data_IF_870826482700
#
_entry.id   IF_870826482700
#
_cell.length_a   1.000
_cell.length_b   1.000
_cell.length_c   1.000
_cell.angle_alpha   90.00
_cell.angle_beta   90.00
_cell.angle_gamma   90.00
#
_symmetry.space_group_name_H-M   'P 1'
#
loop_
_entity.id
_entity.type
_entity.pdbx_description
1 polymer ?
#
# COMPACT_ATOMS: atom_id res chain seq x y z
N UNK A 1 0.63 -29.27 -14.82
CA UNK A 1 1.05 -28.06 -15.44
C UNK A 1 0.57 -27.52 -14.50
N UNK A 2 2.68 -26.87 -14.26
CA UNK A 2 2.60 -26.07 -13.09
C UNK A 2 1.77 -24.55 -13.26
N UNK A 3 0.87 -24.39 -12.18
CA UNK A 3 -0.22 -22.87 -12.46
C UNK A 3 0.91 -21.83 -12.12
N UNK A 4 0.82 -21.21 -13.61
CA UNK A 4 1.66 -19.79 -12.87
C UNK A 4 1.07 -19.43 -11.23
N UNK A 5 2.08 -19.27 -10.25
CA UNK A 5 1.71 -18.26 -9.28
C UNK A 5 1.28 -17.15 -9.89
N UNK A 6 0.60 -16.27 -9.32
CA UNK A 6 0.12 -14.63 -9.46
C UNK A 6 1.03 -14.48 -8.53
N UNK A 7 1.86 -13.49 -9.09
CA UNK A 7 2.68 -12.82 -8.39
C UNK A 7 1.84 -11.26 -8.01
N UNK A 8 1.83 -11.46 -6.82
CA UNK A 8 0.78 -10.23 -6.23
C UNK A 8 2.05 -9.30 -5.34
N UNK A 9 0.81 -7.65 -5.38
CA UNK A 9 2.12 -7.08 -4.39
C UNK A 9 1.05 -6.39 -3.95
N UNK A 10 1.65 -6.04 -2.25
CA UNK A 10 0.79 -5.54 -1.32
C UNK A 10 1.17 -4.05 -1.12
N UNK A 11 -0.41 -3.10 -1.36
CA UNK A 11 -0.65 -1.60 -1.49
C UNK A 11 -0.21 -1.13 -0.23
N UNK A 12 0.22 -0.04 0.05
CA UNK A 12 0.38 0.83 1.09
C UNK A 12 -0.73 1.56 1.18
N UNK A 13 -0.92 2.70 2.11
CA UNK A 13 -2.27 3.43 1.96
C UNK A 13 -1.96 4.53 1.27
N UNK A 14 -0.92 4.59 0.92
CA UNK A 14 -0.29 5.99 0.88
C UNK A 14 -0.66 6.20 -0.98
N UNK A 15 -0.65 4.88 -1.59
CA UNK A 15 -0.99 5.00 -2.65
C UNK A 15 -2.55 5.25 -3.04
N UNK A 16 -3.43 4.57 -2.24
CA UNK A 16 -5.11 4.71 -2.64
C UNK A 16 -5.41 6.46 -1.91
N UNK A 17 -4.56 6.78 -0.76
CA UNK A 17 -5.00 8.47 -1.10
C UNK A 17 -4.52 9.03 -2.46
N UNK A 18 -3.54 8.99 -2.62
CA UNK A 18 -2.71 9.51 -3.69
C UNK A 18 -4.16 9.60 -4.84
N UNK A 19 -4.36 8.21 -4.96
CA UNK A 19 -5.47 8.91 -6.09
C UNK A 19 -6.33 9.74 -5.97
N UNK A 20 -7.00 9.90 -4.84
CA UNK A 20 -7.88 10.61 -4.24
C UNK A 20 -7.46 11.96 -4.54
N UNK A 21 -6.22 12.45 -4.38
CA UNK A 21 -5.46 13.74 -3.81
C UNK A 21 -5.27 14.58 -5.06
N UNK A 22 -5.78 15.47 -5.46
CA UNK A 22 -6.02 16.83 -5.95
C UNK A 22 -4.72 17.41 -6.11
N UNK A 23 -4.48 17.12 -4.74
CA UNK A 23 -3.24 18.33 -4.61
C UNK A 23 -1.59 17.72 -5.10
N UNK A 24 -1.74 16.72 -5.62
CA UNK A 24 -0.91 16.11 -6.22
C UNK A 24 -1.13 15.58 -7.49
N UNK A 25 -1.48 16.51 -8.19
CA UNK A 25 -1.82 15.90 -9.79
C UNK A 25 -1.03 14.87 -10.46
N UNK A 26 0.60 14.53 -10.17
CA UNK A 26 1.30 13.28 -11.00
C UNK A 26 1.45 12.42 -9.79
N UNK A 27 1.64 12.51 -9.27
CA UNK A 27 1.59 11.48 -8.07
C UNK A 27 -0.40 10.96 -7.81
N UNK A 28 -1.22 11.44 -8.38
CA UNK A 28 -2.83 11.12 -8.44
C UNK A 28 -2.71 10.29 -9.73
N UNK A 29 -1.97 10.79 -10.90
CA UNK A 29 -2.11 10.58 -12.36
C UNK A 29 -1.15 8.30 -12.09
N UNK A 30 -0.11 8.41 -11.33
CA UNK A 30 0.42 7.05 -11.45
C UNK A 30 -0.37 6.63 -10.96
N UNK A 31 -0.90 6.85 -9.10
CA UNK A 31 -1.64 5.98 -8.34
C UNK A 31 -2.98 5.56 -8.77
N UNK A 32 -3.44 5.97 -9.89
CA UNK A 32 -4.60 5.37 -10.61
C UNK A 32 -4.73 4.62 -11.65
N UNK A 33 -3.36 4.99 -13.00
CA UNK A 33 -3.21 4.14 -13.51
C UNK A 33 -2.34 2.96 -12.84
N UNK A 34 -2.03 2.76 -11.46
CA UNK A 34 -1.12 1.46 -10.97
C UNK A 34 -2.22 0.93 -10.78
N UNK A 35 -3.27 1.22 -9.91
CA UNK A 35 -4.34 1.11 -9.53
C UNK A 35 -5.62 0.22 -10.34
N UNK A 36 -6.00 0.80 -11.51
CA UNK A 36 -6.34 0.56 -12.31
C UNK A 36 -5.79 -0.58 -13.09
N UNK A 37 -4.87 -1.37 -13.40
CA UNK A 37 -3.99 -1.87 -14.49
C UNK A 37 -3.87 -3.14 -12.93
N UNK A 38 -3.79 -2.83 -11.63
CA UNK A 38 -3.11 -3.96 -10.83
C UNK A 38 -5.16 -4.39 -10.38
N UNK A 39 -6.47 -4.35 -11.09
CA UNK A 39 -7.53 -4.45 -10.74
C UNK A 39 -7.68 -5.24 -12.39
N UNK A 40 -7.46 -5.17 -13.48
CA UNK A 40 -7.41 -5.54 -14.27
C UNK A 40 -6.79 -7.10 -14.23
N UNK A 41 -5.45 -6.70 -13.89
CA UNK A 41 -4.23 -7.98 -14.14
C UNK A 41 -4.50 -9.03 -12.77
N UNK A 42 -5.38 -8.18 -11.82
CA UNK A 42 -5.24 -9.34 -10.45
C UNK A 42 -3.87 -9.42 -9.75
N UNK A 43 -3.02 -8.29 -9.55
CA UNK A 43 -1.98 -8.39 -9.41
C UNK A 43 -2.01 -7.38 -7.94
N UNK A 44 -2.81 -6.86 -7.59
CA UNK A 44 -2.07 -5.77 -6.06
C UNK A 44 -3.67 -6.81 -4.94
N UNK A 45 -2.80 -7.10 -3.84
CA UNK A 45 -3.83 -6.89 -2.81
C UNK A 45 -3.70 -6.07 -1.61
N UNK A 46 -4.55 -5.58 -1.36
CA UNK A 46 -4.92 -4.43 0.07
C UNK A 46 -5.03 -4.85 1.54
N UNK A 47 -3.96 -4.82 2.73
CA UNK A 47 -3.98 -5.04 3.98
C UNK A 47 -5.35 -4.49 4.36
N UNK A 48 -5.69 -5.24 4.93
CA UNK A 48 -6.89 -4.43 6.17
C UNK A 48 -6.56 -3.24 6.45
N UNK A 49 -4.95 -3.07 7.57
CA UNK A 49 -4.50 -1.89 7.47
C UNK A 49 -4.61 -0.59 6.72
N UNK A 50 -4.48 -0.84 5.16
CA UNK A 50 -4.50 0.43 4.76
C UNK A 50 -5.81 0.58 4.46
N UNK A 51 -6.83 -0.38 4.53
CA UNK A 51 -8.31 -0.03 4.28
C UNK A 51 -8.78 0.76 5.59
N UNK A 52 -8.57 0.51 6.87
CA UNK A 52 -8.78 1.53 8.09
C UNK A 52 -7.94 2.77 7.74
N UNK A 53 -6.82 3.05 7.20
CA UNK A 53 -5.54 4.22 7.62
C UNK A 53 -6.51 4.68 6.15
N UNK A 54 -7.10 4.43 5.22
CA UNK A 54 -6.86 5.63 4.23
C UNK A 54 -8.97 6.36 4.30
N UNK A 55 -9.44 5.41 5.20
CA UNK A 55 -10.73 6.32 5.43
C UNK A 55 -10.82 7.23 6.53
N UNK A 56 -9.22 7.33 7.15
CA UNK A 56 -9.19 7.99 8.37
C UNK A 56 -8.24 9.06 7.46
N UNK A 57 -7.13 9.12 6.56
CA UNK A 57 -6.29 9.88 5.68
C UNK A 57 -7.18 10.99 5.31
N UNK A 58 -8.28 10.40 4.20
CA UNK A 58 -9.16 11.39 3.03
C UNK A 58 -10.41 12.08 4.44
N UNK A 59 -10.55 11.57 5.16
CA UNK A 59 -11.52 12.45 5.86
C UNK A 59 -11.12 13.29 7.03
N UNK A 60 -9.78 13.00 7.17
CA UNK A 60 -9.01 14.19 7.90
C UNK A 60 -8.80 15.35 7.38
N UNK A 61 -9.13 16.09 8.26
CA UNK A 61 -8.86 17.70 8.45
C UNK A 61 -7.65 17.93 8.28
N UNK A 62 -7.55 18.39 7.12
CA UNK A 62 -6.24 19.48 7.00
C UNK A 62 -5.75 20.78 7.08
N UNK A 63 -4.54 20.66 7.57
CA UNK A 63 -3.95 22.71 8.08
C UNK A 63 -4.40 23.13 6.96
N UNK A 64 -4.89 24.19 7.30
CA UNK A 64 -5.52 25.23 6.28
C UNK A 64 -7.12 25.02 5.85
N UNK A 65 -7.59 23.92 6.62
CA UNK A 65 -9.49 23.65 6.42
C UNK A 65 -9.21 22.49 5.18
N UNK A 66 -10.70 21.73 5.09
CA UNK A 66 -11.19 20.77 4.15
C UNK A 66 -10.60 19.37 4.51
N UNK A 67 -10.84 18.38 4.15
CA UNK A 67 -10.69 17.15 3.33
C UNK A 67 -10.19 16.26 2.43
N UNK A 68 -9.88 15.80 1.90
CA UNK A 68 -9.49 15.38 0.96
C UNK A 68 -10.98 15.13 0.25
N UNK A 69 -11.78 13.77 0.96
CA UNK A 69 -13.12 13.10 0.82
C UNK A 69 -14.01 13.85 1.74
N UNK A 70 -15.08 13.93 1.37
CA UNK A 70 -16.69 14.39 2.21
C UNK A 70 -16.43 12.98 2.63
N UNK A 71 -17.19 12.34 4.15
CA UNK A 71 -17.54 11.57 4.66
C UNK A 71 -17.78 10.30 3.66
N UNK A 72 -19.34 11.01 3.28
CA UNK A 72 -20.09 10.28 2.31
C UNK A 72 -19.67 9.26 0.89
N UNK A 73 -17.97 10.37 0.22
CA UNK A 73 -17.54 10.13 -0.64
C UNK A 73 -16.40 8.74 -0.25
N UNK A 74 -16.03 9.35 1.27
CA UNK A 74 -14.87 8.00 1.44
C UNK A 74 -15.47 6.87 1.83
N UNK A 75 -16.62 6.76 2.18
CA UNK A 75 -17.49 5.59 2.72
C UNK A 75 -17.68 4.95 1.23
N UNK A 76 -17.82 5.55 0.22
CA UNK A 76 -18.31 5.12 -1.32
C UNK A 76 -16.72 4.65 -1.66
N UNK A 77 -15.96 5.32 -1.86
CA UNK A 77 -14.54 4.69 -1.51
C UNK A 77 -14.25 3.66 -1.37
N UNK A 78 -14.20 3.57 0.08
CA UNK A 78 -14.03 2.15 0.84
C UNK A 78 -14.81 1.31 0.54
N UNK A 79 -16.04 1.15 0.00
CA UNK A 79 -16.97 -0.40 -0.51
C UNK A 79 -16.14 -0.39 -1.63
N UNK A 80 -15.84 0.47 -2.37
CA UNK A 80 -15.45 0.28 -4.24
C UNK A 80 -14.11 -0.64 -4.18
N UNK A 81 -13.03 -0.32 -3.07
CA UNK A 81 -12.05 -0.99 -2.71
C UNK A 81 -11.89 -2.42 -1.99
N UNK A 82 -13.14 -2.59 -1.39
CA UNK A 82 -13.57 -3.84 -0.74
C UNK A 82 -14.08 -4.43 -2.13
N UNK A 83 -14.54 -4.06 -3.02
CA UNK A 83 -15.15 -4.85 -4.46
C UNK A 83 -13.95 -5.16 -5.31
N UNK A 84 -13.23 -3.76 -5.39
CA UNK A 84 -12.34 -4.00 -6.78
C UNK A 84 -11.00 -5.14 -6.26
N UNK A 85 -10.59 -4.88 -4.73
CA UNK A 85 -9.54 -5.90 -4.71
C UNK A 85 -9.30 -6.80 -3.94
N UNK A 86 -8.47 -7.77 -3.49
CA UNK A 86 -8.70 -8.90 -2.42
C UNK A 86 -7.74 -8.04 -1.46
N UNK A 87 -9.01 -8.58 -0.38
CA UNK A 87 -7.95 -7.84 1.06
C UNK A 87 -7.76 -9.12 2.06
N UNK A 88 -6.34 -8.28 2.86
CA UNK A 88 -5.82 -10.07 3.34
C UNK A 88 -6.09 -8.92 4.65
N UNK A 89 -6.48 -9.62 5.85
CA UNK A 89 -6.79 -9.47 7.21
C UNK A 89 -5.61 -9.85 8.06
N UNK A 90 -5.43 -9.30 9.16
CA UNK A 90 -4.48 -9.54 10.08
C UNK A 90 -5.08 -10.95 10.80
N UNK A 91 -4.30 -11.48 11.76
CA UNK A 91 -4.67 -12.58 12.37
C UNK A 91 -3.25 -12.62 14.19
N UNK A 92 -3.11 -13.52 14.42
CA UNK A 92 -2.06 -13.55 15.61
C UNK A 92 -0.51 -13.50 14.75
N UNK A 93 -0.98 -14.56 13.30
CA UNK A 93 0.62 -14.47 13.08
C UNK A 93 1.46 -13.33 12.40
N UNK A 94 0.19 -12.71 11.71
CA UNK A 94 1.06 -11.51 11.23
C UNK A 94 1.25 -10.61 12.39
N UNK A 95 0.56 -10.66 13.97
CA UNK A 95 0.84 -9.76 14.60
C UNK A 95 2.69 -10.14 15.32
N UNK A 96 2.74 -11.11 15.35
CA UNK A 96 3.80 -11.94 15.53
C UNK A 96 5.09 -11.42 14.48
N UNK A 97 4.60 -11.55 13.28
CA UNK A 97 5.50 -11.32 13.03
C UNK A 97 6.17 -9.74 12.61
N UNK A 98 5.12 -8.88 12.62
CA UNK A 98 5.07 -7.31 13.11
C UNK A 98 6.25 -7.44 13.81
N UNK A 99 5.79 -7.99 15.26
CA UNK A 99 7.27 -7.56 16.03
C UNK A 99 8.12 -8.45 15.84
N UNK A 100 8.73 -9.34 15.34
CA UNK A 100 9.98 -9.85 14.73
C UNK A 100 10.57 -8.59 13.80
N UNK A 101 9.77 -8.28 12.55
CA UNK A 101 9.98 -7.00 11.77
C UNK A 101 10.33 -5.95 12.51
N UNK A 102 10.17 -5.47 13.43
CA UNK A 102 9.91 -4.24 14.71
C UNK A 102 11.47 -4.21 15.57
N UNK A 103 11.44 -5.50 15.33
CA UNK A 103 13.22 -6.02 15.97
C UNK A 103 13.89 -6.01 15.48
N UNK A 104 13.92 -6.56 13.62
CA UNK A 104 14.90 -6.88 13.30
C UNK A 104 15.77 -5.43 12.46
N UNK A 105 14.23 -5.11 11.41
CA UNK A 105 14.81 -4.12 11.02
C UNK A 105 14.33 -2.72 11.32
N UNK A 106 14.11 -2.41 12.81
CA UNK A 106 14.01 -0.62 12.81
C UNK A 106 12.84 -0.39 12.44
N UNK A 107 11.47 -1.05 12.19
CA UNK A 107 10.76 -0.23 11.51
C UNK A 107 9.38 0.39 12.75
N UNK A 108 9.08 1.57 11.84
CA UNK A 108 7.96 1.86 12.99
C UNK A 108 6.91 0.42 13.14
N UNK A 109 5.96 0.63 14.14
CA UNK A 109 5.07 -0.17 14.50
C UNK A 109 4.15 -0.47 13.08
N UNK A 110 3.77 0.36 12.81
CA UNK A 110 2.61 0.69 10.97
C UNK A 110 3.54 0.01 10.32
N UNK A 111 4.98 0.56 9.63
CA UNK A 111 5.33 -0.20 8.98
C UNK A 111 6.04 -1.52 9.32
N UNK A 112 6.28 -2.36 10.20
CA UNK A 112 6.09 -3.85 10.75
C UNK A 112 5.08 -4.15 10.73
N UNK A 113 4.24 -3.56 10.57
CA UNK A 113 2.95 -4.30 10.23
C UNK A 113 2.52 -4.68 8.96
N UNK A 114 2.43 -3.21 7.89
CA UNK A 114 2.57 -3.75 7.11
C UNK A 114 3.37 -4.71 6.19
N UNK A 115 4.59 -4.87 6.16
CA UNK A 115 5.62 -5.49 6.21
C UNK A 115 5.21 -7.10 6.63
N UNK A 116 4.78 -7.33 7.78
CA UNK A 116 4.30 -8.16 8.16
C UNK A 116 3.06 -9.47 7.23
N UNK A 117 2.46 -8.47 6.68
CA UNK A 117 1.47 -8.80 5.86
C UNK A 117 1.62 -9.60 4.56
N UNK A 118 2.92 -8.83 3.73
CA UNK A 118 3.55 -9.31 2.93
C UNK A 118 4.38 -10.20 3.32
N UNK A 119 4.71 -10.43 4.77
CA UNK A 119 5.81 -11.87 4.57
C UNK A 119 5.30 -12.67 5.02
N UNK A 120 3.91 -12.71 5.90
CA UNK A 120 2.76 -13.76 6.05
C UNK A 120 2.32 -14.37 4.95
N UNK A 121 1.67 -13.37 4.16
CA UNK A 121 1.03 -13.95 2.98
C UNK A 121 2.00 -14.13 1.77
N UNK A 122 3.20 -13.97 1.85
CA UNK A 122 4.18 -14.36 1.07
C UNK A 122 4.34 -13.65 -0.48
N UNK A 123 3.94 -12.41 -0.19
CA UNK A 123 3.76 -11.38 -1.26
C UNK A 123 4.98 -11.19 -1.67
N UNK A 124 5.64 -10.80 -2.43
CA UNK A 124 7.58 -10.16 -2.68
C UNK A 124 7.59 -8.89 -2.82
N UNK A 125 6.65 -8.32 -3.03
CA UNK A 125 6.64 -6.98 -2.88
C UNK A 125 5.87 -6.14 -2.37
N UNK A 126 6.44 -5.39 -1.75
CA UNK A 126 5.14 -3.81 -1.10
C UNK A 126 5.36 -2.84 -2.27
N UNK A 127 4.35 -2.06 -2.69
CA UNK A 127 4.25 -0.61 -3.18
C UNK A 127 3.92 0.53 -2.28
N UNK A 128 5.27 1.64 -1.67
CA UNK A 128 4.80 2.38 -1.02
C UNK A 128 5.91 3.10 -1.05
N UNK A 129 5.68 4.48 -0.57
CA UNK A 129 7.04 5.30 -0.62
C UNK A 129 7.55 5.57 0.41
N UNK A 130 6.65 5.19 1.55
CA UNK A 130 7.33 5.43 2.71
C UNK A 130 8.66 4.59 3.39
N UNK A 131 8.79 3.12 2.57
CA UNK A 131 10.15 2.56 3.26
C UNK A 131 11.32 3.27 1.64
N UNK A 132 12.67 2.30 2.04
CA UNK A 132 13.60 2.84 0.90
C UNK A 132 13.18 1.67 -0.48
N UNK A 133 13.24 2.34 -1.55
CA UNK A 133 13.16 2.22 -2.56
C UNK A 133 13.82 1.12 -3.07
N UNK A 134 13.96 -0.28 -3.70
CA UNK A 134 14.58 -0.95 -3.62
C UNK A 134 15.39 -2.31 -2.96
N UNK A 135 15.00 -1.83 -1.51
CA UNK A 135 15.31 -2.58 -0.42
C UNK A 135 14.47 -3.72 0.16
N UNK A 136 15.47 -4.49 0.27
CA UNK A 136 14.65 -6.06 0.74
C UNK A 136 14.62 -6.34 1.88
N UNK A 137 13.43 -6.45 2.52
CA UNK A 137 13.54 -6.67 3.91
C UNK A 137 13.19 -8.58 4.09
N UNK A 138 13.64 -9.52 4.43
CA UNK A 138 13.55 -10.82 4.35
C UNK A 138 13.16 -11.08 2.61
N UNK A 139 12.02 -11.74 2.49
CA UNK A 139 11.15 -11.91 1.30
C UNK A 139 10.42 -10.75 0.79
N UNK A 140 10.54 -9.52 1.03
CA UNK A 140 10.00 -8.63 0.55
C UNK A 140 10.90 -7.25 -0.19
N UNK A 141 10.16 -7.33 -1.12
CA UNK A 141 11.19 -6.04 -1.58
C UNK A 141 10.12 -5.21 -1.66
N UNK A 142 10.72 -3.38 -1.83
CA UNK A 142 9.86 -2.32 -1.54
C UNK A 142 10.12 -1.74 -3.09
N UNK A 143 9.10 -1.42 -3.45
CA UNK A 143 8.79 -0.33 -5.21
C UNK A 143 8.05 0.92 -4.80
N UNK A 144 8.65 2.04 -4.81
CA UNK A 144 8.09 3.12 -4.41
C UNK A 144 7.44 3.96 -6.01
N UNK A 145 6.51 3.31 -6.42
CA UNK A 145 5.94 3.64 -8.08
C UNK A 145 6.02 4.99 -8.25
N UNK A 146 6.74 5.86 -7.39
CA UNK A 146 6.45 7.79 -7.95
C UNK A 146 8.04 7.85 -8.26
N UNK A 147 8.51 7.26 -7.90
CA UNK A 147 10.34 7.17 -8.19
C UNK A 147 10.68 6.95 -9.60
N UNK A 148 11.12 8.10 -10.32
CA UNK A 148 11.47 8.01 -11.58
C UNK A 148 12.30 7.08 -12.64
N UNK A 149 11.65 6.22 -13.45
CA UNK A 149 12.89 5.25 -13.74
C UNK A 149 14.23 5.92 -14.02
N UNK A 150 15.44 5.72 -14.09
CA UNK A 150 16.76 6.38 -14.26
C UNK A 150 17.58 7.15 -12.96
N UNK A 151 16.62 7.90 -12.04
CA UNK A 151 16.74 8.57 -11.25
C UNK A 151 18.04 7.94 -10.44
N UNK A 152 18.09 6.49 -10.04
CA UNK A 152 18.69 5.86 -9.30
C UNK A 152 20.34 5.58 -9.73
N UNK A 153 20.81 6.22 -10.77
CA UNK A 153 21.68 6.14 -11.93
C UNK A 153 22.75 7.37 -11.50
N UNK A 154 22.65 8.01 -10.71
CA UNK A 154 23.78 9.32 -10.18
C UNK A 154 23.94 9.35 -8.88
N UNK A 155 24.94 8.27 -8.54
CA UNK A 155 25.82 7.54 -7.51
C UNK A 155 27.29 7.36 -8.19
#
# INVERSE_FOLDING_TARGET
>A
MIGAYLVASLVDTNILVYRCDPSDPAKKGVARDLLREGVVANELRLPHQAMVEFVNAVTKRRPGGGCILSREEALRQAEDLLNEFPILYPNESVFRTALLGMAAYRFSWYDAHLWAYAEHYGLPEILSEDFEHGRRYGGVRIRNPFVVPGADRQL
#
